data_IF_167079549831
#
_entry.id   IF_167079549831
#
_cell.length_a   1.000
_cell.length_b   1.000
_cell.length_c   1.000
_cell.angle_alpha   90.00
_cell.angle_beta   90.00
_cell.angle_gamma   90.00
#
_symmetry.space_group_name_H-M   'P 1'
#
loop_
_entity.id
_entity.type
_entity.pdbx_description
1 polymer ?
#
# COMPACT_ATOMS: atom_id res chain seq x y z
N UNK A 1 -18.98 -4.47 3.77
CA UNK A 1 -17.84 -3.33 4.19
C UNK A 1 -18.06 -2.42 2.73
N UNK A 2 -18.44 -1.05 3.27
CA UNK A 2 -18.43 -0.41 1.68
C UNK A 2 -17.12 0.42 1.91
N UNK A 3 -16.50 0.01 0.74
CA UNK A 3 -15.16 1.14 0.51
C UNK A 3 -15.72 2.12 -0.03
N UNK A 4 -15.02 3.61 0.72
CA UNK A 4 -15.10 4.96 0.03
C UNK A 4 -13.67 5.27 -0.31
N UNK A 5 -13.98 5.51 -1.44
CA UNK A 5 -12.65 5.89 -2.25
C UNK A 5 -13.17 7.78 -2.61
N UNK A 6 -12.26 8.12 -2.04
CA UNK A 6 -12.59 9.87 -2.48
C UNK A 6 -11.08 10.55 -3.21
N UNK A 7 -10.81 11.58 -3.91
CA UNK A 7 -9.59 12.29 -4.40
C UNK A 7 -9.37 13.33 -3.35
N UNK A 8 -7.92 13.11 -3.15
CA UNK A 8 -7.15 14.21 -2.20
C UNK A 8 -6.61 15.36 -2.61
N UNK A 9 -6.54 15.46 -4.00
CA UNK A 9 -6.23 16.72 -4.58
C UNK A 9 -7.03 16.71 -6.04
N UNK A 10 -7.03 18.06 -6.49
CA UNK A 10 -8.11 18.02 -8.51
C UNK A 10 -7.20 16.94 -9.12
N UNK A 11 -5.59 16.57 -8.99
CA UNK A 11 -4.81 16.05 -9.94
C UNK A 11 -3.76 14.94 -9.60
N UNK A 12 -3.84 14.63 -8.64
CA UNK A 12 -3.38 13.16 -8.04
C UNK A 12 -4.09 13.01 -6.31
N UNK A 13 -3.76 11.50 -6.75
CA UNK A 13 -4.62 11.13 -5.60
C UNK A 13 -5.81 10.36 -5.18
N UNK A 14 -5.70 9.67 -4.10
CA UNK A 14 -6.78 9.00 -3.81
C UNK A 14 -6.94 8.69 -2.23
N UNK A 15 -7.90 8.71 -1.86
CA UNK A 15 -8.06 8.33 -0.08
C UNK A 15 -8.58 7.08 -0.07
N UNK A 16 -8.63 5.88 0.82
CA UNK A 16 -9.20 4.84 1.08
C UNK A 16 -9.71 5.03 2.07
N UNK A 17 -10.72 4.55 2.77
CA UNK A 17 -11.59 4.42 4.10
C UNK A 17 -12.32 3.07 4.00
N UNK A 18 -12.34 2.28 5.03
CA UNK A 18 -12.98 0.77 5.23
C UNK A 18 -12.28 -0.19 4.85
N UNK A 19 -11.24 0.19 4.13
CA UNK A 19 -10.38 -1.45 4.00
C UNK A 19 -9.24 -1.39 5.40
N UNK A 20 -9.21 -2.75 5.28
CA UNK A 20 -8.35 -3.30 6.65
C UNK A 20 -7.37 -3.89 6.16
N UNK A 21 -5.85 -3.82 6.21
CA UNK A 21 -4.58 -4.34 5.38
C UNK A 21 -4.06 -4.69 6.46
N UNK A 22 -4.98 -5.19 7.86
CA UNK A 22 -4.04 -5.85 9.35
C UNK A 22 -4.25 -7.71 8.34
N UNK A 23 -5.36 -8.10 7.87
CA UNK A 23 -5.86 -9.21 7.46
C UNK A 23 -5.13 -9.37 5.68
N UNK A 24 -5.15 -10.61 5.37
CA UNK A 24 -5.07 -11.11 4.22
C UNK A 24 -5.40 -10.33 2.94
N UNK A 25 -5.04 -9.11 2.16
CA UNK A 25 -5.81 -9.05 1.16
C UNK A 25 -6.33 -10.00 0.00
N UNK A 26 -7.54 -10.17 -0.39
CA UNK A 26 -7.84 -11.13 -1.49
C UNK A 26 -7.91 -10.56 -2.56
N UNK A 27 -8.03 -11.15 -3.37
CA UNK A 27 -7.73 -10.99 -5.00
C UNK A 27 -8.76 -9.66 -5.55
N UNK A 28 -9.88 -10.02 -5.35
CA UNK A 28 -11.14 -8.59 -5.47
C UNK A 28 -10.89 -7.61 -4.73
N UNK A 29 -10.82 -7.52 -3.47
CA UNK A 29 -10.11 -6.06 -2.47
C UNK A 29 -8.58 -5.40 -2.81
N UNK A 30 -8.03 -6.48 -3.76
CA UNK A 30 -6.25 -5.96 -4.48
C UNK A 30 -6.82 -5.46 -5.41
N UNK A 31 -7.90 -5.84 -6.20
CA UNK A 31 -7.70 -5.38 -7.50
C UNK A 31 -8.84 -3.99 -7.64
N UNK A 32 -9.84 -3.93 -6.69
CA UNK A 32 -10.40 -2.39 -5.63
C UNK A 32 -9.70 -1.65 -5.67
N UNK A 33 -8.51 -2.04 -4.54
CA UNK A 33 -7.57 -0.77 -4.31
C UNK A 33 -6.41 -0.36 -5.72
N UNK A 34 -6.26 -1.67 -6.39
CA UNK A 34 -5.29 -1.12 -7.34
C UNK A 34 -5.91 -0.47 -8.70
N UNK A 35 -7.03 -0.96 -8.59
CA UNK A 35 -7.94 0.03 -9.95
C UNK A 35 -7.93 1.59 -9.47
N UNK A 36 -8.31 1.80 -7.87
CA UNK A 36 -8.37 3.30 -7.58
C UNK A 36 -6.88 3.97 -7.47
N UNK A 37 -5.43 3.27 -7.46
CA UNK A 37 -4.46 3.44 -7.47
C UNK A 37 -4.05 4.24 -8.50
N UNK A 38 -4.55 3.43 -9.51
CA UNK A 38 -4.33 3.50 -11.31
C UNK A 38 -5.33 5.17 -11.35
N UNK A 39 -6.77 5.23 -11.40
CA UNK A 39 -7.36 5.94 -11.67
C UNK A 39 -7.16 7.27 -10.62
N UNK A 40 -6.34 7.25 -9.73
CA UNK A 40 -5.80 8.27 -9.04
C UNK A 40 -4.16 8.90 -9.19
N UNK A 41 -3.68 8.72 -10.29
CA UNK A 41 -2.35 9.20 -11.14
C UNK A 41 -1.34 8.53 -9.99
N UNK A 42 -1.67 7.14 -9.44
CA UNK A 42 -1.00 6.60 -8.74
C UNK A 42 0.02 7.24 -7.01
N UNK A 43 -1.24 7.96 -6.35
CA UNK A 43 -1.47 7.78 -5.48
C UNK A 43 -2.03 7.50 -4.25
N UNK A 44 -2.45 6.30 -3.50
CA UNK A 44 -3.32 6.16 -2.93
C UNK A 44 -3.23 5.96 -1.15
N UNK A 45 -3.69 6.91 -0.39
CA UNK A 45 -3.76 7.04 1.05
C UNK A 45 -5.01 5.73 2.04
N UNK A 46 -4.04 4.46 2.20
CA UNK A 46 -5.30 3.78 2.81
C UNK A 46 -5.63 4.40 4.19
N UNK A 47 -6.31 4.97 4.59
CA UNK A 47 -6.62 5.60 6.34
C UNK A 47 -6.71 4.56 7.52
N UNK A 48 -6.61 4.69 8.57
CA UNK A 48 -6.48 4.03 10.03
C UNK A 48 -5.86 2.37 10.03
N UNK A 49 -4.87 2.76 8.94
CA UNK A 49 -3.60 0.87 9.27
C UNK A 49 -2.94 1.08 10.68
N UNK A 50 -2.90 0.37 11.68
CA UNK A 50 -2.22 0.05 12.73
C UNK A 50 -1.73 -1.53 12.01
N UNK A 51 -0.61 -1.41 11.42
CA UNK A 51 -0.14 -2.71 10.40
C UNK A 51 1.29 -3.17 11.19
N UNK A 52 1.91 -4.32 11.40
CA UNK A 52 2.92 -4.61 11.60
C UNK A 52 3.86 -4.20 10.90
N UNK A 53 4.68 -4.99 10.65
CA UNK A 53 5.57 -4.87 9.69
C UNK A 53 5.99 -5.72 8.12
N UNK A 54 5.58 -7.16 9.42
CA UNK A 54 5.18 -8.68 8.45
C UNK A 54 3.74 -8.37 7.56
N UNK A 55 2.77 -7.88 7.97
CA UNK A 55 1.82 -7.04 7.33
C UNK A 55 1.76 -6.18 5.97
N UNK A 56 2.76 -5.20 6.55
CA UNK A 56 3.35 -4.31 5.63
C UNK A 56 4.01 -5.18 4.40
N UNK A 57 4.50 -6.03 4.67
CA UNK A 57 5.42 -6.45 3.43
C UNK A 57 4.40 -7.54 2.58
N UNK A 58 3.23 -8.43 3.22
CA UNK A 58 2.57 -9.18 2.70
C UNK A 58 2.00 -8.46 1.88
N UNK A 59 1.51 -7.14 2.21
CA UNK A 59 0.72 -6.03 1.21
C UNK A 59 1.51 -5.99 0.33
N UNK A 60 2.40 -5.17 0.24
CA UNK A 60 2.90 -4.84 -0.62
C UNK A 60 4.03 -5.71 -1.94
N UNK A 61 3.85 -7.11 -1.38
CA UNK A 61 4.46 -7.89 -2.10
C UNK A 61 3.30 -8.15 -3.51
N UNK A 62 2.01 -7.86 -3.24
CA UNK A 62 1.03 -7.68 -4.28
C UNK A 62 0.98 -7.10 -5.32
N UNK A 63 1.97 -5.45 -5.11
CA UNK A 63 2.21 -5.09 -6.26
C UNK A 63 3.21 -5.88 -6.72
N UNK A 64 4.49 -6.86 -6.84
CA UNK A 64 5.59 -6.96 -6.98
C UNK A 64 6.64 -7.64 -6.23
N UNK A 65 8.06 -7.89 -6.60
CA UNK A 65 9.17 -8.37 -6.27
C UNK A 65 9.58 -6.77 -5.09
N UNK A 66 9.33 -7.24 -4.02
CA UNK A 66 10.26 -5.90 -3.19
C UNK A 66 11.49 -5.64 -3.50
N UNK A 67 12.24 -4.20 -3.51
CA UNK A 67 13.56 -4.20 -3.85
C UNK A 67 14.46 -4.93 -1.95
N UNK A 68 15.41 -5.39 -2.14
CA UNK A 68 16.04 -5.82 -1.20
C UNK A 68 17.07 -4.33 -0.69
N UNK A 69 16.76 -4.28 0.32
CA UNK A 69 17.85 -3.03 1.66
C UNK A 69 19.44 -2.98 0.43
N UNK A 70 19.93 -4.30 -0.07
CA UNK A 70 21.27 -4.14 -0.70
C UNK A 70 21.24 -3.32 -2.30
N UNK A 71 20.25 -3.50 -2.72
CA UNK A 71 19.93 -2.59 -3.73
C UNK A 71 20.18 -1.17 -4.39
N UNK A 72 19.95 -0.49 -3.39
CA UNK A 72 19.84 0.75 -3.37
C UNK A 72 20.75 1.41 -2.14
N UNK A 73 21.71 2.00 -1.58
CA UNK A 73 22.18 2.36 -0.28
C UNK A 73 21.88 3.55 -0.36
N UNK A 74 21.28 4.03 -0.77
CA UNK A 74 20.42 5.32 -0.20
C UNK A 74 19.24 5.18 1.10
N UNK A 75 18.45 4.34 0.30
CA UNK A 75 17.56 3.00 0.93
C UNK A 75 18.08 2.69 2.19
N UNK A 76 18.80 1.88 2.02
CA UNK A 76 19.13 0.69 3.28
C UNK A 76 19.64 1.31 4.50
N UNK A 77 19.76 3.03 4.43
CA UNK A 77 19.95 3.24 6.02
C UNK A 77 18.41 3.79 6.68
N UNK A 78 17.54 3.72 6.14
CA UNK A 78 16.14 3.89 6.17
C UNK A 78 15.44 2.31 6.17
N UNK A 79 15.72 1.32 6.42
CA UNK A 79 15.40 0.53 6.46
C UNK A 79 14.94 -0.26 7.92
N UNK A 80 14.00 -0.54 7.76
CA UNK A 80 14.25 -1.61 9.22
C UNK A 80 15.06 -2.78 9.44
N UNK A 81 15.69 -3.03 10.55
CA UNK A 81 16.44 -4.22 10.94
C UNK A 81 16.16 -5.20 10.87
N UNK A 82 16.67 -6.03 9.84
CA UNK A 82 15.67 -7.70 10.24
C UNK A 82 14.24 -7.78 8.88
N UNK A 83 14.34 -6.58 8.60
CA UNK A 83 13.14 -6.91 7.21
C UNK A 83 14.16 -6.35 6.03
N UNK A 84 13.42 -6.75 4.82
CA UNK A 84 13.78 -6.58 3.55
C UNK A 84 13.91 -5.25 3.06
#
# INVERSE_FOLDING_TARGET
MSLVIQPVSPHIGAEVIGADLSQPVGDNLFRELHQAWVDADGLLVVRDQQITPEQQITFSRRFGELASAGDNPVIQKYALPGYP
#
